data_IF_953341577012
#
_entry.id   IF_953341577012
#
_cell.length_a   1.000
_cell.length_b   1.000
_cell.length_c   1.000
_cell.angle_alpha   90.00
_cell.angle_beta   90.00
_cell.angle_gamma   90.00
#
_symmetry.space_group_name_H-M   'P 1'
#
loop_
_entity.id
_entity.type
_entity.pdbx_description
1 polymer ?
#
# COMPACT_ATOMS: atom_id res chain seq x y z
N UNK A 1 -29.59 8.52 -17.79
CA UNK A 1 -27.93 8.64 -17.22
C UNK A 1 -27.92 9.94 -15.96
N UNK A 2 -27.90 9.16 -15.01
CA UNK A 2 -27.42 10.32 -13.90
C UNK A 2 -26.07 10.75 -14.16
N UNK A 3 -25.94 12.19 -13.88
CA UNK A 3 -25.32 13.23 -14.35
C UNK A 3 -24.97 13.78 -12.72
N UNK A 4 -23.47 14.13 -12.80
CA UNK A 4 -23.17 15.29 -11.67
C UNK A 4 -23.47 16.32 -12.57
N UNK A 5 -23.73 17.19 -11.52
CA UNK A 5 -24.38 18.74 -11.96
C UNK A 5 -23.50 19.77 -11.34
N UNK A 6 -22.69 19.12 -9.90
CA UNK A 6 -22.02 20.40 -9.21
C UNK A 6 -21.87 19.21 -7.83
N UNK A 7 -21.63 20.10 -6.95
CA UNK A 7 -20.78 20.03 -5.67
C UNK A 7 -21.51 21.17 -4.75
N UNK A 8 -22.01 20.96 -3.55
CA UNK A 8 -21.85 21.67 -2.38
C UNK A 8 -20.68 21.81 -1.24
N UNK A 9 -20.14 22.83 -1.65
CA UNK A 9 -19.14 23.42 -0.89
C UNK A 9 -18.87 23.96 0.68
N UNK A 10 -18.56 23.45 1.87
CA UNK A 10 -18.69 24.12 2.92
C UNK A 10 -17.58 24.81 3.47
N UNK A 11 -17.47 26.00 3.32
CA UNK A 11 -16.42 27.07 4.32
C UNK A 11 -16.35 26.41 5.55
N UNK A 12 -15.29 26.06 5.63
CA UNK A 12 -14.84 25.18 7.51
C UNK A 12 -14.65 26.62 8.58
N UNK A 13 -14.26 27.43 8.06
CA UNK A 13 -14.32 28.90 8.89
C UNK A 13 -15.86 29.61 9.02
N UNK A 14 -15.98 30.00 8.08
CA UNK A 14 -16.96 30.95 8.51
C UNK A 14 -18.85 29.88 8.20
N UNK A 15 -18.66 28.30 7.95
CA UNK A 15 -19.92 27.68 7.99
C UNK A 15 -20.69 28.39 6.14
N UNK A 16 -20.57 28.83 5.73
CA UNK A 16 -21.22 29.64 4.34
C UNK A 16 -21.35 28.28 3.65
N UNK A 17 -21.92 28.38 2.44
CA UNK A 17 -22.40 26.70 1.62
C UNK A 17 -22.44 27.68 0.78
N UNK A 18 -21.57 27.05 -0.35
CA UNK A 18 -21.65 27.40 -2.08
C UNK A 18 -21.75 26.12 -2.59
N UNK A 19 -22.71 26.47 -3.71
CA UNK A 19 -22.94 25.60 -4.80
C UNK A 19 -21.76 25.56 -6.32
N UNK A 20 -21.10 24.82 -6.52
CA UNK A 20 -20.19 24.60 -7.42
C UNK A 20 -20.51 23.80 -8.79
N UNK A 21 -21.29 24.54 -9.96
CA UNK A 21 -21.56 23.42 -11.22
C UNK A 21 -20.33 23.08 -11.75
N UNK A 22 -20.39 21.68 -11.63
CA UNK A 22 -19.60 20.82 -12.49
C UNK A 22 -20.10 19.73 -13.28
N UNK A 23 -19.69 18.91 -13.99
CA UNK A 23 -19.90 17.69 -14.73
C UNK A 23 -19.26 16.88 -14.31
N UNK A 24 -18.26 16.41 -14.05
CA UNK A 24 -17.42 15.46 -12.94
C UNK A 24 -17.10 16.09 -11.59
N UNK A 25 -16.88 15.09 -10.79
CA UNK A 25 -16.07 15.50 -9.54
C UNK A 25 -15.30 14.50 -9.41
N UNK A 26 -13.97 14.49 -9.07
CA UNK A 26 -13.29 14.02 -8.87
C UNK A 26 -12.27 13.84 -6.69
N UNK A 27 -12.31 12.97 -6.75
CA UNK A 27 -11.92 12.73 -4.59
C UNK A 27 -10.36 12.42 -4.91
N UNK A 28 -9.64 12.90 -4.54
CA UNK A 28 -8.01 12.92 -4.09
C UNK A 28 -7.38 12.91 -3.09
N UNK A 29 -8.25 12.25 -2.28
CA UNK A 29 -7.69 12.49 -0.52
C UNK A 29 -6.58 11.86 -0.48
N UNK A 30 -5.98 10.98 -1.47
CA UNK A 30 -4.80 10.14 -1.29
C UNK A 30 -5.72 8.41 -1.23
N UNK A 31 -4.75 7.43 -0.21
CA UNK A 31 -4.97 5.92 -0.69
C UNK A 31 -5.10 5.29 0.98
N UNK A 32 -6.10 4.72 1.61
CA UNK A 32 -5.78 3.77 2.44
C UNK A 32 -5.61 2.19 2.27
N UNK A 33 -3.62 1.78 1.83
CA UNK A 33 -3.77 0.72 1.98
C UNK A 33 -4.63 -0.62 2.84
N UNK A 34 -5.43 -1.38 1.79
CA UNK A 34 -6.06 -2.48 2.32
C UNK A 34 -5.27 -3.29 3.20
N UNK A 35 -4.32 -2.99 4.03
CA UNK A 35 -3.85 -3.84 5.21
C UNK A 35 -4.34 -4.02 6.98
N UNK A 36 -5.43 -3.77 6.99
CA UNK A 36 -6.10 -3.65 7.85
C UNK A 36 -6.36 -5.38 8.80
N UNK A 37 -6.48 -6.28 7.79
CA UNK A 37 -6.59 -7.93 8.31
C UNK A 37 -4.91 -8.29 8.38
N UNK A 38 -4.00 -7.03 8.31
CA UNK A 38 -2.40 -7.56 9.18
C UNK A 38 -2.21 -6.56 10.12
N UNK A 39 -3.28 -6.20 10.45
CA UNK A 39 -2.62 -4.87 12.23
C UNK A 39 -2.21 -5.95 12.94
N UNK A 40 -1.36 -6.13 13.82
CA UNK A 40 -0.90 -6.92 14.90
C UNK A 40 -0.27 -7.99 14.32
N UNK A 41 -0.06 -8.11 13.24
CA UNK A 41 0.59 -9.44 12.04
C UNK A 41 1.77 -9.21 11.54
N UNK A 42 1.88 -8.31 10.80
CA UNK A 42 3.04 -7.43 10.21
C UNK A 42 3.33 -6.18 10.61
N UNK A 43 4.63 -5.60 10.87
CA UNK A 43 5.11 -4.54 10.67
C UNK A 43 4.45 -3.92 9.79
N UNK A 44 3.28 -2.44 10.39
CA UNK A 44 2.72 -1.34 9.43
C UNK A 44 3.72 -0.05 9.63
N UNK A 45 3.76 0.92 8.69
CA UNK A 45 4.61 2.36 8.69
C UNK A 45 2.83 2.84 9.65
N UNK A 46 2.93 4.37 10.09
CA UNK A 46 2.47 4.85 10.99
C UNK A 46 1.31 5.23 9.31
N UNK A 47 1.16 5.09 8.47
CA UNK A 47 0.40 5.53 7.40
C UNK A 47 -0.05 4.16 7.45
N UNK A 48 0.08 3.10 7.78
CA UNK A 48 -0.72 2.22 7.26
C UNK A 48 0.14 0.87 6.15
N UNK A 49 1.38 1.24 5.83
CA UNK A 49 1.46 0.75 5.09
C UNK A 49 2.49 -0.86 5.22
N UNK A 50 2.53 -2.30 4.47
CA UNK A 50 3.46 -3.00 4.75
C UNK A 50 5.13 -2.26 4.76
N UNK A 51 5.38 -2.36 5.78
CA UNK A 51 7.08 -2.44 5.90
C UNK A 51 7.45 -3.83 5.47
N UNK A 52 8.54 -3.52 4.25
CA UNK A 52 9.29 -4.58 3.87
C UNK A 52 10.68 -4.56 3.37
N UNK A 53 11.58 -5.60 3.40
CA UNK A 53 12.64 -5.47 2.80
C UNK A 53 13.78 -4.49 3.71
N UNK A 54 14.50 -3.63 3.40
CA UNK A 54 15.77 -3.14 4.09
C UNK A 54 14.95 -1.77 5.39
N UNK A 55 13.43 -1.72 5.09
CA UNK A 55 13.09 -0.71 5.94
C UNK A 55 12.50 -1.13 6.89
N UNK A 56 12.66 -2.52 7.49
CA UNK A 56 12.29 -3.30 8.47
C UNK A 56 12.77 -2.53 9.60
N UNK A 57 12.09 -2.56 10.67
CA UNK A 57 12.63 -1.89 12.06
C UNK A 57 13.31 -3.28 12.76
N UNK A 58 12.53 -3.95 12.63
CA UNK A 58 13.34 -5.81 13.46
C UNK A 58 12.99 -6.66 12.00
N UNK A 59 14.35 -7.52 11.90
CA UNK A 59 13.65 -8.53 11.12
C UNK A 59 14.33 -10.09 11.72
N UNK A 60 13.94 -11.04 11.33
CA UNK A 60 13.72 -12.60 11.48
C UNK A 60 15.33 -12.90 10.94
N UNK A 61 15.86 -12.43 10.05
CA UNK A 61 17.36 -12.37 9.55
C UNK A 61 17.61 -11.52 8.61
N UNK A 62 18.71 -10.43 9.44
CA UNK A 62 19.65 -9.27 8.85
C UNK A 62 20.57 -9.79 7.58
N UNK A 63 20.63 -11.07 7.63
CA UNK A 63 21.57 -11.71 6.32
C UNK A 63 20.24 -11.92 5.46
N UNK A 64 19.07 -11.64 5.61
CA UNK A 64 18.04 -12.43 4.28
C UNK A 64 18.35 -11.93 2.90
N UNK A 65 18.36 -12.49 1.84
CA UNK A 65 18.70 -12.41 0.72
C UNK A 65 17.16 -11.52 -0.29
N UNK A 66 16.19 -11.76 0.80
CA UNK A 66 14.75 -11.68 0.03
C UNK A 66 14.57 -10.03 0.09
N UNK A 67 14.44 -9.29 -0.67
CA UNK A 67 13.99 -8.04 -1.03
C UNK A 67 12.55 -7.08 -0.69
N UNK A 68 11.99 -8.47 -0.60
CA UNK A 68 10.27 -8.21 -0.46
C UNK A 68 10.05 -8.92 0.66
N UNK A 69 10.76 -9.48 1.68
CA UNK A 69 10.28 -9.98 3.05
C UNK A 69 9.69 -9.24 4.24
N UNK A 70 8.56 -9.49 4.89
CA UNK A 70 8.09 -8.65 5.34
C UNK A 70 8.95 -9.04 7.08
N UNK A 71 8.19 -8.33 8.17
CA UNK A 71 8.58 -8.60 9.68
C UNK A 71 8.51 -10.37 10.25
N UNK A 72 7.52 -10.91 9.10
CA UNK A 72 7.37 -12.72 9.65
C UNK A 72 7.90 -13.36 8.03
N UNK A 73 8.75 -14.62 8.56
CA UNK A 73 8.97 -15.28 7.85
C UNK A 73 8.08 -15.52 7.12
N UNK A 74 8.82 -16.20 5.89
CA UNK A 74 7.62 -16.73 5.11
C UNK A 74 7.03 -16.00 4.27
N UNK A 75 6.38 -14.83 4.73
CA UNK A 75 5.45 -13.56 4.32
C UNK A 75 6.13 -12.53 3.35
N UNK A 76 5.93 -12.32 2.48
CA UNK A 76 6.36 -11.22 1.69
C UNK A 76 5.52 -10.28 0.87
N UNK A 77 5.90 -9.13 0.49
CA UNK A 77 4.38 -8.12 -0.03
C UNK A 77 5.25 -7.30 -1.02
N UNK A 78 4.31 -7.06 -1.78
CA UNK A 78 4.59 -6.52 -2.94
C UNK A 78 2.93 -5.24 -3.71
N UNK A 79 3.95 -4.55 -4.69
CA UNK A 79 2.45 -3.74 -4.87
C UNK A 79 2.43 -2.04 -4.36
N UNK A 80 1.21 -1.89 -4.06
CA UNK A 80 1.02 -0.40 -3.57
C UNK A 80 0.85 -0.87 -2.49
N UNK A 81 0.68 -2.22 -1.48
CA UNK A 81 0.78 -1.82 -0.44
C UNK A 81 1.64 -2.07 0.72
N UNK A 82 3.08 -1.91 -0.31
CA UNK A 82 4.52 -1.73 0.46
C UNK A 82 5.14 -0.31 -0.49
N UNK A 83 4.27 0.50 -1.02
CA UNK A 83 4.99 1.87 -2.03
C UNK A 83 3.98 2.69 -1.63
N UNK A 84 4.08 3.85 -0.95
CA UNK A 84 3.34 4.98 -1.04
C UNK A 84 3.43 5.86 -2.12
N UNK A 85 4.48 5.76 -3.04
CA UNK A 85 5.61 6.75 -3.97
C UNK A 85 4.97 6.60 -5.20
N UNK A 86 5.22 5.82 -5.87
CA UNK A 86 5.29 5.41 -7.17
C UNK A 86 3.60 5.15 -7.76
N UNK A 87 2.65 4.29 -7.51
CA UNK A 87 1.38 3.67 -7.43
C UNK A 87 0.99 3.10 -9.03
N UNK A 88 2.21 2.47 -9.76
CA UNK A 88 1.96 2.72 -11.28
C UNK A 88 1.74 0.73 -11.45
N UNK A 89 0.85 0.39 -12.15
CA UNK A 89 0.75 -0.73 -12.65
C UNK A 89 1.99 -1.57 -12.80
N UNK A 90 2.92 -0.69 -13.26
CA UNK A 90 4.68 -1.29 -14.22
C UNK A 90 5.27 -1.68 -12.64
N UNK A 91 5.09 -0.61 -11.49
CA UNK A 91 6.00 -0.73 -10.27
C UNK A 91 5.52 -1.77 -9.53
N UNK A 92 3.94 -1.98 -9.61
CA UNK A 92 3.61 -3.16 -8.75
C UNK A 92 3.41 -4.14 -9.72
N UNK A 93 3.61 -4.40 -11.03
CA UNK A 93 3.90 -5.44 -11.81
C UNK A 93 5.77 -5.88 -11.24
N UNK A 94 6.40 -5.34 -11.05
CA UNK A 94 7.86 -5.49 -10.79
C UNK A 94 8.07 -5.97 -9.68
N UNK A 95 7.87 -5.43 -8.90
CA UNK A 95 7.63 -5.86 -7.44
C UNK A 95 7.21 -6.90 -6.89
N UNK A 96 6.02 -7.31 -7.78
CA UNK A 96 5.20 -8.90 -7.55
C UNK A 96 5.80 -9.78 -8.53
N UNK A 97 6.74 -9.73 -9.46
CA UNK A 97 7.80 -10.48 -9.74
C UNK A 97 9.06 -10.69 -8.66
N UNK A 98 9.34 -10.09 -8.18
CA UNK A 98 10.41 -10.04 -6.84
C UNK A 98 9.91 -11.04 -5.84
N UNK A 99 8.48 -10.23 -5.28
CA UNK A 99 8.01 -11.47 -3.98
C UNK A 99 7.75 -12.76 -4.29
N UNK A 100 7.07 -13.24 -6.03
CA UNK A 100 7.18 -14.45 -6.41
C UNK A 100 8.71 -15.47 -6.52
N UNK A 101 9.58 -14.83 -6.91
CA UNK A 101 10.70 -15.28 -6.69
C UNK A 101 11.30 -15.75 -5.73
N UNK A 102 11.93 -14.50 -4.93
CA UNK A 102 11.73 -14.70 -3.07
C UNK A 102 11.12 -15.97 -2.50
N UNK A 103 9.81 -15.50 -2.25
CA UNK A 103 8.51 -16.85 -1.61
C UNK A 103 9.21 -17.97 -2.45
N UNK A 104 9.61 -18.13 -4.16
CA UNK A 104 9.98 -19.45 -4.39
C UNK A 104 11.26 -19.89 -3.98
N UNK A 105 12.32 -19.33 -3.79
CA UNK A 105 13.68 -19.01 -3.24
C UNK A 105 13.14 -19.81 -1.74
N UNK A 106 12.35 -18.92 -1.14
CA UNK A 106 12.18 -19.61 0.58
C UNK A 106 11.75 -20.92 0.56
N UNK A 107 10.83 -21.33 -0.33
CA UNK A 107 10.61 -22.46 -0.17
C UNK A 107 11.67 -23.79 -0.76
N UNK A 108 11.90 -23.13 -1.59
CA UNK A 108 13.14 -24.13 -1.58
C UNK A 108 14.54 -24.56 -0.92
N UNK A 109 14.62 -23.28 -0.14
CA UNK A 109 15.34 -23.43 1.18
C UNK A 109 15.32 -24.33 2.48
N UNK A 110 13.57 -24.59 2.79
CA UNK A 110 13.00 -25.26 3.65
C UNK A 110 12.79 -27.16 3.33
N UNK A 111 12.91 -27.20 1.92
CA UNK A 111 12.78 -28.96 1.45
C UNK A 111 13.94 -29.72 1.60
N UNK A 112 14.74 -29.39 2.86
CA UNK A 112 15.75 -30.49 2.52
C UNK A 112 15.96 -30.70 4.61
#
# INVERSE_FOLDING_TARGET
>A
SQKVEGARLRNLQTGELTDISAGGIFVAIGHTPNTSLFRGHLELDPAGYIVAGKKLSADWDPASPYETRTSVEGVFAAGDVVDHTYRQAITASGTGCMASIDAERWLESRGH
#
